data_IF_807618404925
#
_entry.id   IF_807618404925
#
_cell.length_a   1.000
_cell.length_b   1.000
_cell.length_c   1.000
_cell.angle_alpha   90.00
_cell.angle_beta   90.00
_cell.angle_gamma   90.00
#
_symmetry.space_group_name_H-M   'P 1'
#
loop_
_entity.id
_entity.type
_entity.pdbx_description
1 polymer ?
#
# COMPACT_ATOMS: atom_id res chain seq x y z
N UNK A 1 9.63 2.10 17.51
CA UNK A 1 8.37 2.05 16.79
C UNK A 1 8.44 0.83 15.88
N UNK A 2 7.79 1.22 15.09
CA UNK A 2 7.38 0.49 13.42
C UNK A 2 7.48 1.38 12.63
N UNK A 3 8.51 1.36 11.49
CA UNK A 3 8.25 1.79 10.17
C UNK A 3 8.26 1.11 9.39
N UNK A 4 8.30 1.25 7.83
CA UNK A 4 8.03 0.87 6.63
C UNK A 4 9.84 1.88 5.86
N UNK A 5 9.77 0.68 5.57
CA UNK A 5 11.26 0.82 4.55
C UNK A 5 11.10 1.63 3.65
N UNK A 6 12.14 2.63 2.96
CA UNK A 6 13.32 2.50 3.46
C UNK A 6 13.40 3.53 4.70
N UNK A 7 14.40 3.91 5.21
CA UNK A 7 14.38 4.48 6.35
C UNK A 7 16.17 4.82 6.83
N UNK A 8 16.76 5.62 7.42
CA UNK A 8 18.09 5.75 7.95
C UNK A 8 18.04 4.96 9.33
N UNK A 9 19.58 4.18 9.37
CA UNK A 9 20.03 3.45 10.05
C UNK A 9 20.76 4.15 11.22
N UNK A 10 20.64 4.00 12.23
CA UNK A 10 21.77 4.52 13.23
C UNK A 10 22.42 3.39 13.96
N UNK A 11 23.56 2.92 14.62
CA UNK A 11 24.23 2.57 15.10
C UNK A 11 23.93 1.92 16.15
N UNK A 12 22.87 2.45 17.07
CA UNK A 12 22.26 1.98 18.84
C UNK A 12 20.82 1.41 18.26
N UNK A 13 20.38 1.33 16.91
CA UNK A 13 19.31 0.83 16.64
C UNK A 13 18.99 -0.13 15.84
N UNK A 14 18.09 -1.40 16.58
CA UNK A 14 18.68 -2.77 15.86
C UNK A 14 17.28 -2.68 15.02
N UNK A 15 16.98 -3.19 13.94
CA UNK A 15 16.12 -3.41 12.91
C UNK A 15 16.07 -5.14 12.89
N UNK A 16 14.35 -5.23 13.08
CA UNK A 16 13.78 -6.64 12.63
C UNK A 16 12.74 -6.48 11.69
N UNK A 17 12.68 -6.82 10.47
CA UNK A 17 12.00 -7.32 9.80
C UNK A 17 10.74 -7.95 10.04
N UNK A 18 9.60 -7.64 10.28
CA UNK A 18 8.13 -7.97 10.62
C UNK A 18 7.46 -8.35 9.76
N UNK A 19 7.33 -7.58 8.30
CA UNK A 19 5.62 -8.28 7.79
C UNK A 19 6.61 -7.99 6.16
N UNK A 20 6.70 -8.71 4.91
CA UNK A 20 6.42 -7.73 3.66
C UNK A 20 5.34 -7.68 3.42
N UNK A 21 5.33 -6.26 2.79
CA UNK A 21 3.92 -5.56 1.77
C UNK A 21 3.87 -5.78 0.81
N UNK A 22 3.13 -6.40 -0.03
CA UNK A 22 2.93 -5.92 -1.49
C UNK A 22 1.36 -5.42 -1.52
N UNK A 23 2.05 -3.80 -2.51
CA UNK A 23 0.78 -2.53 -2.66
C UNK A 23 0.62 -3.07 -4.12
N UNK A 24 -0.90 -2.73 -3.88
CA UNK A 24 -1.41 -3.17 -5.48
C UNK A 24 -2.85 -2.01 -5.65
N UNK A 25 -2.91 -1.64 -7.49
CA UNK A 25 -3.67 -0.68 -7.17
C UNK A 25 -4.64 -2.05 -8.05
N UNK A 26 -6.03 -1.76 -7.54
CA UNK A 26 -7.19 -2.22 -7.56
C UNK A 26 -8.56 -1.40 -8.22
N UNK A 27 -9.39 -2.40 -8.98
CA UNK A 27 -10.31 -2.05 -9.97
C UNK A 27 -11.54 -2.45 -9.74
N UNK A 28 -12.76 -2.34 -9.83
CA UNK A 28 -14.19 -3.00 -10.12
C UNK A 28 -14.72 -3.04 -11.60
N UNK A 29 -15.76 -3.41 -11.96
CA UNK A 29 -16.10 -3.92 -13.11
C UNK A 29 -16.71 -2.62 -14.16
N UNK A 30 -16.70 -1.36 -13.95
CA UNK A 30 -16.30 -0.56 -14.69
C UNK A 30 -15.16 -0.36 -15.84
N UNK A 31 -14.13 -0.63 -14.83
CA UNK A 31 -12.44 -0.99 -15.21
C UNK A 31 -11.83 -2.07 -16.22
N UNK A 32 -13.19 -3.14 -16.35
CA UNK A 32 -12.51 -4.64 -16.83
C UNK A 32 -11.96 -4.13 -17.68
N UNK A 33 -11.76 -3.25 -18.64
CA UNK A 33 -11.21 -3.20 -20.21
C UNK A 33 -9.79 -3.01 -19.94
N UNK A 34 -9.70 -2.95 -18.56
CA UNK A 34 -7.90 -3.13 -18.00
C UNK A 34 -7.43 -4.68 -17.16
N UNK A 35 -8.49 -4.95 -17.36
CA UNK A 35 -7.75 -6.31 -16.38
C UNK A 35 -7.27 -7.38 -17.15
N UNK A 36 -5.96 -7.72 -16.97
CA UNK A 36 -5.04 -8.58 -17.52
C UNK A 36 -4.31 -7.91 -18.72
N UNK A 37 -4.23 -6.20 -18.74
CA UNK A 37 -3.70 -5.50 -19.46
C UNK A 37 -2.18 -5.23 -18.26
N UNK A 38 -1.47 -4.75 -19.63
CA UNK A 38 -0.25 -5.10 -18.98
C UNK A 38 0.03 -3.16 -19.19
N UNK A 39 0.26 -2.56 -17.71
CA UNK A 39 -0.41 -0.95 -18.28
C UNK A 39 1.16 -0.26 -17.83
N UNK A 40 1.44 1.03 -18.35
CA UNK A 40 2.89 1.75 -18.12
C UNK A 40 1.26 2.67 -16.99
N UNK A 41 2.60 3.47 -15.94
CA UNK A 41 2.26 4.22 -14.78
C UNK A 41 1.46 5.64 -15.20
N UNK A 42 1.96 6.00 -16.35
CA UNK A 42 1.32 7.25 -16.57
C UNK A 42 -0.02 7.25 -17.39
N UNK A 43 -0.77 5.84 -17.18
CA UNK A 43 -2.13 5.31 -17.37
C UNK A 43 -2.64 6.04 -16.48
N UNK A 44 -2.31 5.79 -15.37
CA UNK A 44 -2.87 6.18 -13.94
C UNK A 44 -3.11 7.42 -13.95
N UNK A 45 -2.46 8.40 -14.44
CA UNK A 45 -2.85 9.95 -14.93
C UNK A 45 -4.10 10.51 -15.51
N UNK A 46 -4.84 9.86 -16.12
CA UNK A 46 -6.37 9.63 -17.05
C UNK A 46 -7.37 8.85 -16.65
N UNK A 47 -7.01 8.69 -14.81
CA UNK A 47 -8.05 7.50 -13.93
C UNK A 47 -8.08 8.14 -13.01
N UNK A 48 -9.63 8.39 -12.40
CA UNK A 48 -9.72 8.78 -11.28
C UNK A 48 -9.74 7.50 -9.94
N UNK A 49 -8.65 8.44 -9.53
CA UNK A 49 -7.70 7.61 -8.34
C UNK A 49 -8.49 7.70 -6.74
N UNK A 50 -8.22 6.82 -6.46
CA UNK A 50 -8.67 6.72 -4.74
C UNK A 50 -7.25 6.12 -3.78
N UNK A 51 -6.76 7.17 -2.92
CA UNK A 51 -5.46 6.70 -2.11
C UNK A 51 -6.04 7.13 -0.70
N UNK A 52 -5.00 6.49 0.62
CA UNK A 52 -4.60 6.90 1.25
C UNK A 52 -4.49 8.46 1.44
N UNK A 53 -4.73 8.79 3.11
CA UNK A 53 -4.29 10.46 2.88
C UNK A 53 -2.74 10.83 2.73
N UNK A 54 -2.17 11.75 2.66
CA UNK A 54 -0.85 11.79 2.55
C UNK A 54 0.40 11.28 3.00
N UNK A 55 -0.39 11.77 4.71
CA UNK A 55 0.77 11.10 5.62
C UNK A 55 1.29 10.06 6.22
N UNK A 56 0.35 8.97 5.61
CA UNK A 56 0.16 7.33 5.72
C UNK A 56 1.38 6.95 4.65
N UNK A 57 2.32 6.01 5.05
CA UNK A 57 3.24 5.37 4.78
C UNK A 57 3.27 4.55 3.41
N UNK A 58 1.80 3.94 3.19
CA UNK A 58 1.05 3.68 2.08
C UNK A 58 1.06 4.48 0.62
N UNK A 59 0.57 5.73 1.49
CA UNK A 59 0.68 7.11 0.39
C UNK A 59 2.24 7.62 0.02
N UNK A 60 3.06 7.71 0.83
CA UNK A 60 4.48 8.05 0.98
C UNK A 60 4.91 6.97 -0.30
N UNK A 61 4.97 5.78 -0.26
CA UNK A 61 5.59 4.80 -0.82
C UNK A 61 5.18 5.11 -2.46
N UNK A 62 3.73 5.19 -2.61
CA UNK A 62 3.52 5.27 -3.66
C UNK A 62 3.97 6.74 -4.63
N UNK A 63 3.48 7.54 -4.00
CA UNK A 63 4.23 9.42 -4.36
C UNK A 63 5.41 9.18 -4.96
N UNK A 64 6.39 8.62 -3.83
CA UNK A 64 7.61 8.38 -4.63
C UNK A 64 8.24 7.81 -5.66
N UNK A 65 7.39 6.71 -5.78
CA UNK A 65 7.75 5.69 -7.01
C UNK A 65 7.46 6.48 -7.88
N UNK A 66 6.28 7.35 -7.89
CA UNK A 66 5.64 8.01 -8.99
C UNK A 66 6.49 9.08 -9.41
N UNK A 67 6.86 9.44 -8.18
CA UNK A 67 8.00 10.93 -9.01
C UNK A 67 9.06 10.43 -9.35
N UNK A 68 9.94 9.72 -9.14
CA UNK A 68 10.93 9.07 -9.94
C UNK A 68 10.65 9.03 -11.25
N UNK A 69 9.69 8.90 -11.48
CA UNK A 69 9.04 8.55 -13.13
C UNK A 69 8.38 10.05 -13.62
N UNK A 70 8.20 11.53 -12.83
CA UNK A 70 8.05 12.35 -13.23
C UNK A 70 6.37 12.57 -13.31
N UNK A 71 5.70 11.21 -12.54
CA UNK A 71 4.32 11.50 -12.18
C UNK A 71 3.79 12.16 -10.97
N UNK A 72 2.82 12.85 -10.84
CA UNK A 72 2.51 13.47 -9.69
C UNK A 72 0.70 12.83 -9.59
N UNK A 73 -0.01 12.16 -8.53
CA UNK A 73 -1.13 11.61 -8.34
C UNK A 73 -1.77 12.76 -7.93
N UNK A 74 -3.22 13.06 -8.68
CA UNK A 74 -3.97 13.98 -7.87
C UNK A 74 -5.63 13.08 -8.11
N UNK A 75 -5.57 12.17 -6.78
CA UNK A 75 -6.53 11.62 -6.12
C UNK A 75 -7.95 12.32 -5.98
N UNK A 76 -9.20 11.72 -6.38
CA UNK A 76 -10.43 11.91 -6.63
C UNK A 76 -10.88 11.82 -4.76
N UNK A 77 -10.22 11.12 -4.10
CA UNK A 77 -10.77 10.93 -3.25
C UNK A 77 -8.81 9.97 -2.35
N UNK A 78 -9.37 10.68 -0.84
CA UNK A 78 -8.21 10.52 -0.06
C UNK A 78 -8.92 10.14 1.39
N UNK A 79 -8.64 9.04 1.75
CA UNK A 79 -9.37 8.37 3.01
C UNK A 79 -8.33 7.72 3.43
N UNK A 80 -9.03 7.67 5.09
CA UNK A 80 -8.33 7.44 6.15
C UNK A 80 -8.11 5.81 6.36
N UNK A 81 -8.97 5.05 5.57
CA UNK A 81 -8.40 3.55 5.95
C UNK A 81 -8.50 2.97 4.61
N UNK A 82 -7.72 1.74 4.76
CA UNK A 82 -7.51 0.46 3.33
C UNK A 82 -9.38 0.18 3.55
N UNK A 83 -10.08 -0.25 4.19
CA UNK A 83 -11.16 -0.41 4.03
C UNK A 83 -12.18 0.29 3.69
N UNK A 84 -11.96 1.33 3.67
CA UNK A 84 -12.70 2.33 2.76
C UNK A 84 -12.39 2.28 1.65
N UNK A 85 -11.15 2.77 1.30
CA UNK A 85 -10.82 2.22 -0.52
C UNK A 85 -11.50 1.19 -1.15
N UNK A 86 -11.35 0.37 -0.42
CA UNK A 86 -11.92 -1.04 -1.02
C UNK A 86 -13.10 -1.16 -1.31
N UNK A 87 -13.76 -0.51 0.05
CA UNK A 87 -15.50 -0.40 -0.34
C UNK A 87 -15.70 0.58 -1.78
N UNK A 88 -15.32 1.63 -1.70
CA UNK A 88 -15.27 2.86 -3.00
C UNK A 88 -14.95 1.93 -3.92
N UNK A 89 -13.94 0.95 -4.49
CA UNK A 89 -13.38 0.49 -5.64
C UNK A 89 -14.62 -0.45 -5.98
N UNK A 90 -15.30 -1.59 -4.88
CA UNK A 90 -16.57 -2.13 -5.37
C UNK A 90 -17.75 -1.36 -5.89
N UNK A 91 -17.87 -0.10 -5.52
CA UNK A 91 -18.78 0.57 -6.15
C UNK A 91 -18.23 1.81 -7.41
N UNK A 92 -17.17 1.06 -7.58
CA UNK A 92 -16.60 1.66 -9.38
C UNK A 92 -16.52 2.95 -9.22
N UNK A 93 -16.24 3.79 -7.79
CA UNK A 93 -15.65 4.94 -7.72
C UNK A 93 -14.45 5.45 -8.06
N UNK A 94 -13.77 4.48 -8.53
CA UNK A 94 -12.39 5.03 -8.92
C UNK A 94 -11.45 3.86 -8.75
N UNK A 95 -10.39 3.76 -9.16
CA UNK A 95 -8.98 2.78 -8.74
C UNK A 95 -8.54 2.93 -7.75
N UNK A 96 -8.63 2.10 -7.11
CA UNK A 96 -7.66 2.06 -5.44
C UNK A 96 -6.35 1.68 -5.42
N UNK A 97 -5.82 2.36 -4.37
CA UNK A 97 -4.06 1.71 -4.20
C UNK A 97 -4.27 1.47 -2.31
N UNK A 98 -3.97 0.07 -2.26
CA UNK A 98 -4.39 -0.67 -1.34
C UNK A 98 -2.79 -1.99 -0.46
N UNK A 99 -2.61 -2.02 0.33
CA UNK A 99 -2.03 -3.09 0.21
C UNK A 99 -2.74 -4.48 0.02
N UNK A 100 -2.25 -5.21 -0.68
CA UNK A 100 -2.96 -6.19 -1.06
C UNK A 100 -3.62 -7.29 -0.32
N UNK A 101 -3.61 -7.49 0.94
CA UNK A 101 -4.25 -8.37 2.84
C UNK A 101 -5.83 -7.19 2.55
N UNK A 102 -5.75 -6.15 2.22
CA UNK A 102 -7.06 -5.80 2.18
C UNK A 102 -8.36 -6.27 1.32
N UNK A 103 -7.77 -6.55 0.07
CA UNK A 103 -8.50 -6.56 -1.28
C UNK A 103 -8.59 -8.17 -1.58
N UNK A 104 -7.62 -8.90 -0.84
CA UNK A 104 -7.40 -10.07 -1.52
C UNK A 104 -8.98 -11.19 -1.43
N UNK A 105 -10.19 -10.94 -0.15
CA UNK A 105 -11.17 -11.36 -0.46
C UNK A 105 -12.06 -11.14 -1.50
N UNK A 106 -11.88 -10.04 -1.93
CA UNK A 106 -12.94 -9.38 -3.41
C UNK A 106 -12.19 -9.77 -4.27
N UNK A 107 -11.03 -9.92 -4.44
CA UNK A 107 -9.83 -10.59 -5.62
C UNK A 107 -10.50 -11.68 -5.79
N UNK A 108 -10.46 -12.48 -5.03
CA UNK A 108 -10.82 -13.97 -4.66
C UNK A 108 -12.42 -14.66 -5.73
N UNK A 109 -13.62 -13.23 -4.54
CA UNK A 109 -14.48 -13.37 -5.07
C UNK A 109 -14.82 -13.41 -6.42
N UNK A 110 -14.10 -12.18 -6.93
CA UNK A 110 -14.06 -11.62 -8.56
C UNK A 110 -14.84 -10.47 -8.87
N UNK A 111 -15.14 -9.73 -7.25
CA UNK A 111 -15.86 -8.58 -7.55
C UNK A 111 -14.97 -7.26 -7.97
N UNK A 112 -13.32 -7.54 -7.68
CA UNK A 112 -12.50 -6.86 -7.78
C UNK A 112 -11.52 -7.26 -8.53
N UNK A 113 -10.53 -6.70 -9.04
CA UNK A 113 -9.14 -7.19 -9.95
C UNK A 113 -7.96 -6.78 -9.69
N UNK A 114 -6.66 -7.00 -9.43
CA UNK A 114 -5.43 -5.84 -9.18
C UNK A 114 -5.27 -5.27 -10.63
N UNK A 115 -4.78 -3.99 -10.86
CA UNK A 115 -3.91 -4.29 -11.90
C UNK A 115 -2.24 -4.45 -12.45
N UNK A 116 -2.15 -4.64 -13.61
CA UNK A 116 -0.91 -5.25 -13.90
C UNK A 116 0.03 -3.82 -14.39
N UNK A 117 1.15 -3.90 -14.00
CA UNK A 117 2.06 -3.00 -14.62
C UNK A 117 2.94 -3.50 -15.16
N UNK A 118 3.43 -3.17 -15.96
CA UNK A 118 4.91 -3.37 -16.76
C UNK A 118 6.68 -3.13 -16.09
N UNK A 119 6.10 -2.10 -15.07
CA UNK A 119 7.32 -1.62 -13.83
C UNK A 119 6.75 -2.06 -12.57
N UNK A 120 7.51 -3.55 -12.17
CA UNK A 120 7.36 -3.75 -11.07
C UNK A 120 6.97 -2.77 -9.34
N UNK A 121 5.99 -2.54 -8.52
CA UNK A 121 6.00 -1.64 -7.65
C UNK A 121 6.77 -2.50 -6.64
N UNK A 122 8.75 -1.88 -6.39
CA UNK A 122 8.34 -3.10 -5.02
C UNK A 122 7.97 -3.18 -4.11
N UNK A 123 8.33 -4.67 -3.33
CA UNK A 123 8.02 -4.76 -1.95
C UNK A 123 8.26 -3.82 -0.80
N UNK A 124 7.42 -3.55 -0.03
CA UNK A 124 7.86 -2.89 1.25
C UNK A 124 7.64 -3.76 2.54
N UNK A 125 8.59 -3.60 3.34
CA UNK A 125 8.76 -4.28 5.13
C UNK A 125 8.40 -3.29 5.82
N UNK A 126 7.66 -4.02 6.85
CA UNK A 126 7.59 -3.23 8.10
C UNK A 126 8.28 -4.01 9.55
N UNK A 127 9.28 -2.77 9.71
CA UNK A 127 10.15 -3.14 10.62
C UNK A 127 9.75 -2.79 12.10
N UNK A 128 10.11 -3.63 13.02
CA UNK A 128 10.36 -3.40 14.59
C UNK A 128 12.02 -2.89 14.13
N UNK A 129 11.54 -1.57 15.51
CA UNK A 129 12.68 -0.48 15.06
C UNK A 129 12.85 -0.31 16.65
N UNK A 130 13.71 -0.66 17.49
CA UNK A 130 14.46 -0.49 18.86
C UNK A 130 15.78 -0.71 19.21
N UNK A 131 15.92 0.64 20.56
CA UNK A 131 17.30 0.38 20.99
C UNK A 131 18.13 -0.74 21.17
N UNK A 132 19.28 -0.83 21.02
CA UNK A 132 20.05 -2.39 21.66
C UNK A 132 20.24 -2.49 22.74
N UNK A 133 19.95 -1.56 23.65
CA UNK A 133 20.33 -1.27 25.16
C UNK A 133 18.92 -1.25 25.72
N UNK A 134 17.46 -1.68 25.20
CA UNK A 134 16.37 -1.36 25.83
C UNK A 134 15.65 -2.71 25.26
N UNK A 135 15.11 -3.54 26.11
CA UNK A 135 13.93 -4.06 25.97
C UNK A 135 12.63 -3.80 25.08
N UNK A 136 12.60 -4.51 24.38
CA UNK A 136 10.84 -4.20 23.41
C UNK A 136 9.90 -4.12 24.67
N UNK A 137 9.40 -3.08 24.70
CA UNK A 137 8.04 -2.55 25.74
C UNK A 137 6.99 -3.91 25.49
N UNK A 138 5.79 -3.83 26.41
CA UNK A 138 4.97 -4.74 26.40
C UNK A 138 3.78 -4.57 25.51
N UNK A 139 3.99 -2.81 25.05
CA UNK A 139 2.78 -2.41 23.93
C UNK A 139 3.39 -2.61 22.29
N UNK A 140 5.10 -2.41 22.21
CA UNK A 140 5.32 -2.95 20.99
C UNK A 140 5.20 -4.46 20.92
N UNK A 141 5.32 -5.22 21.80
CA UNK A 141 4.73 -6.76 22.34
C UNK A 141 3.79 -7.09 21.41
N UNK A 142 2.42 -6.64 21.68
CA UNK A 142 1.14 -6.53 20.98
C UNK A 142 1.28 -6.02 20.01
N UNK A 143 1.89 -4.88 19.62
CA UNK A 143 1.81 -4.32 18.26
C UNK A 143 2.24 -5.64 17.43
N UNK A 144 2.83 -6.40 17.63
CA UNK A 144 3.88 -7.28 16.82
C UNK A 144 3.19 -8.09 16.66
N UNK A 145 1.81 -8.98 17.44
CA UNK A 145 1.23 -9.86 17.77
C UNK A 145 -0.06 -9.95 16.75
N UNK A 146 -0.08 -8.31 16.64
CA UNK A 146 -1.39 -7.91 16.15
C UNK A 146 -0.68 -7.73 14.41
N UNK A 147 0.35 -7.23 13.99
CA UNK A 147 0.99 -7.49 12.61
C UNK A 147 0.63 -8.51 12.03
N UNK A 148 1.20 -9.88 12.70
CA UNK A 148 0.83 -11.13 12.16
C UNK A 148 -0.24 -11.51 11.71
N UNK A 149 -1.30 -11.23 12.39
CA UNK A 149 -2.72 -11.78 11.95
C UNK A 149 -3.38 -11.09 11.06
N UNK A 150 -2.52 -9.99 10.79
CA UNK A 150 -3.60 -9.19 9.42
C UNK A 150 -3.33 -9.95 8.22
#
# INVERSE_FOLDING_TARGET
>A
GIVSTPFPRQEEITVRPLKEIEDIFIAGDTFRHLDGQQLDYHTLTGLPLICLEPNTSTRKHIDALLAKRGITLHPEFELATSDMIVQFVRRNMGIGYVMKEFAAEYIEDGSIFPLQFTAQNPRRQICLVSASTYPVSLAAGRLMESLKTE
#
